data_IF_053746289765
#
_entry.id   IF_053746289765
#
_cell.length_a   1.000
_cell.length_b   1.000
_cell.length_c   1.000
_cell.angle_alpha   90.00
_cell.angle_beta   90.00
_cell.angle_gamma   90.00
#
_symmetry.space_group_name_H-M   'P 1'
#
loop_
_entity.id
_entity.type
_entity.pdbx_description
1 polymer ?
#
# COMPACT_ATOMS: atom_id res chain seq x y z
N UNK A 1 29.36 6.67 47.30
CA UNK A 1 30.66 7.22 47.25
C UNK A 1 31.16 7.72 45.45
N UNK A 2 31.45 9.19 45.45
CA UNK A 2 32.44 9.49 44.79
C UNK A 2 32.12 9.82 43.32
N UNK A 3 31.73 10.99 42.92
CA UNK A 3 32.12 11.57 41.43
C UNK A 3 33.87 12.15 41.38
N UNK A 4 34.18 12.75 40.44
CA UNK A 4 33.98 14.01 39.68
C UNK A 4 33.96 13.43 38.46
N UNK A 5 33.01 14.67 37.94
CA UNK A 5 33.77 15.79 37.56
C UNK A 5 34.52 16.38 36.57
N UNK A 6 35.07 16.86 35.46
CA UNK A 6 35.86 18.00 34.84
C UNK A 6 35.93 17.83 33.07
N UNK A 7 36.09 18.64 32.01
CA UNK A 7 35.82 19.71 32.06
C UNK A 7 35.83 20.37 30.70
N UNK A 8 35.52 21.28 30.25
CA UNK A 8 35.40 22.31 29.23
C UNK A 8 36.45 22.37 28.22
N UNK A 9 36.41 22.17 27.05
CA UNK A 9 36.62 23.18 26.08
C UNK A 9 35.86 23.94 24.59
N UNK A 10 35.67 25.07 24.68
CA UNK A 10 35.44 26.27 24.07
C UNK A 10 36.56 26.81 23.02
N UNK A 11 36.25 26.31 21.49
CA UNK A 11 37.23 27.62 20.64
C UNK A 11 36.45 27.35 19.35
N UNK A 12 35.97 29.38 19.40
CA UNK A 12 35.24 29.75 18.67
C UNK A 12 36.56 30.36 17.79
N UNK A 13 36.25 30.80 16.84
CA UNK A 13 37.39 31.71 15.57
C UNK A 13 36.33 31.65 13.84
N UNK A 14 35.41 32.77 13.77
CA UNK A 14 35.66 34.44 13.33
C UNK A 14 36.12 34.35 12.35
N UNK A 15 34.99 34.46 11.15
CA UNK A 15 34.92 35.76 10.20
C UNK A 15 35.84 36.64 9.65
N UNK A 16 35.99 36.06 8.06
CA UNK A 16 36.18 37.81 7.27
C UNK A 16 35.06 37.98 6.04
N UNK A 17 34.66 38.49 5.97
CA UNK A 17 34.03 39.67 4.84
C UNK A 17 34.73 39.91 4.12
N UNK A 18 34.25 40.30 2.65
CA UNK A 18 35.04 41.44 2.17
C UNK A 18 33.98 41.20 0.10
N UNK A 19 33.64 41.70 0.02
CA UNK A 19 32.76 42.98 -1.43
C UNK A 19 33.51 44.03 -1.33
N UNK A 20 33.94 44.46 -2.33
CA UNK A 20 32.78 44.72 -3.66
C UNK A 20 33.75 44.84 -4.63
N UNK A 21 32.98 45.23 -5.64
CA UNK A 21 33.25 46.03 -6.84
C UNK A 21 32.83 45.82 -8.61
N UNK A 22 31.97 46.35 -8.71
CA UNK A 22 31.41 46.49 -10.19
C UNK A 22 32.62 47.84 -11.17
N UNK A 23 32.78 47.39 -12.15
CA UNK A 23 31.83 48.31 -13.23
C UNK A 23 31.21 47.64 -14.74
N UNK A 24 30.09 48.01 -15.38
CA UNK A 24 30.07 48.29 -16.48
C UNK A 24 30.97 48.84 -17.38
N UNK A 25 31.01 48.50 -18.83
CA UNK A 25 30.45 49.21 -20.06
C UNK A 25 29.55 48.25 -20.91
N UNK A 26 28.63 48.84 -21.31
CA UNK A 26 27.82 48.52 -22.59
C UNK A 26 28.68 49.31 -23.66
N UNK A 27 28.90 49.07 -25.16
CA UNK A 27 27.36 48.92 -25.86
C UNK A 27 26.92 48.31 -26.95
N UNK A 28 26.19 48.14 -27.45
CA UNK A 28 25.85 48.20 -29.08
C UNK A 28 26.39 47.15 -29.75
N UNK A 29 25.27 46.03 -30.63
CA UNK A 29 25.37 45.95 -31.96
C UNK A 29 23.70 44.99 -32.02
N UNK A 30 23.07 45.28 -33.30
CA UNK A 30 21.90 45.31 -33.46
C UNK A 30 22.43 43.66 -34.20
N UNK A 31 21.47 42.74 -33.56
CA UNK A 31 21.41 41.42 -34.27
C UNK A 31 19.83 41.04 -34.44
N UNK A 32 19.45 40.95 -35.92
CA UNK A 32 18.01 40.51 -36.00
C UNK A 32 17.42 39.64 -35.32
N UNK A 33 16.34 39.43 -34.42
CA UNK A 33 15.16 38.57 -34.50
C UNK A 33 14.94 37.68 -35.62
N UNK A 34 15.67 35.91 -34.93
CA UNK A 34 15.08 34.77 -36.00
C UNK A 34 14.41 34.36 -34.19
N UNK A 35 13.14 34.24 -34.48
CA UNK A 35 11.87 34.19 -33.68
C UNK A 35 11.89 32.61 -33.60
N UNK A 36 12.65 31.67 -32.84
CA UNK A 36 12.14 29.85 -32.60
C UNK A 36 10.71 29.47 -32.98
N UNK A 37 10.61 28.75 -34.35
CA UNK A 37 9.30 28.09 -34.05
C UNK A 37 8.80 27.10 -32.98
N UNK A 38 7.78 28.12 -32.10
CA UNK A 38 7.53 27.17 -31.23
C UNK A 38 7.38 25.45 -31.36
N UNK A 39 7.68 24.31 -30.71
CA UNK A 39 7.33 23.06 -30.92
C UNK A 39 6.25 23.14 -30.94
N UNK A 40 5.67 22.07 -32.30
CA UNK A 40 4.45 21.68 -31.80
C UNK A 40 3.76 20.70 -30.56
N UNK A 41 2.73 21.04 -30.42
CA UNK A 41 1.95 20.58 -28.75
C UNK A 41 2.09 19.33 -28.73
N UNK A 42 3.17 18.71 -27.73
CA UNK A 42 3.21 16.90 -27.89
C UNK A 42 1.88 16.55 -27.38
N UNK A 43 1.07 15.67 -27.96
CA UNK A 43 -0.28 15.21 -28.07
C UNK A 43 -0.06 14.62 -26.63
N UNK A 44 -0.86 14.46 -25.38
CA UNK A 44 -0.59 14.62 -24.19
C UNK A 44 -1.45 12.90 -24.89
N UNK A 45 -0.58 12.11 -24.05
CA UNK A 45 -1.11 10.88 -24.15
C UNK A 45 -2.39 10.35 -23.25
N UNK A 46 -3.28 9.63 -23.38
CA UNK A 46 -5.15 9.70 -23.19
C UNK A 46 -4.49 9.36 -21.52
N UNK A 47 -4.77 9.95 -20.71
CA UNK A 47 -4.54 9.62 -19.25
C UNK A 47 -4.88 7.75 -18.54
N UNK A 48 -3.73 7.59 -18.27
CA UNK A 48 -3.54 6.01 -17.95
C UNK A 48 -5.08 5.95 -17.04
N UNK A 49 -5.74 5.08 -17.14
CA UNK A 49 -7.04 4.38 -16.71
C UNK A 49 -6.75 4.28 -15.27
N UNK A 50 -6.58 4.62 -13.99
CA UNK A 50 -5.65 4.24 -12.64
C UNK A 50 -6.90 3.72 -12.36
N UNK A 51 -6.17 2.69 -12.16
CA UNK A 51 -6.99 1.23 -11.77
C UNK A 51 -7.59 1.68 -10.14
N UNK A 52 -9.15 1.17 -9.55
CA UNK A 52 -9.39 1.27 -8.80
C UNK A 52 -8.96 1.15 -7.59
N UNK A 53 -8.49 1.84 -6.64
CA UNK A 53 -7.41 1.80 -5.51
C UNK A 53 -8.61 0.67 -4.31
N UNK A 54 -9.55 0.93 -4.01
CA UNK A 54 -10.83 0.35 -3.13
C UNK A 54 -10.76 -0.71 -3.21
N UNK A 55 -10.34 -1.52 -2.04
CA UNK A 55 -10.89 -2.80 -1.42
C UNK A 55 -12.45 -2.49 -1.27
N UNK A 56 -13.28 -3.75 -1.61
CA UNK A 56 -14.71 -3.81 -1.04
C UNK A 56 -15.00 -4.92 -0.94
N UNK A 57 -15.74 -5.49 -0.12
CA UNK A 57 -16.77 -6.65 0.09
C UNK A 57 -16.98 -7.46 -1.27
N UNK A 58 -17.17 -6.96 -2.33
CA UNK A 58 -17.46 -7.15 -3.89
C UNK A 58 -16.13 -7.72 -4.45
N UNK A 59 -15.10 -6.94 -3.99
CA UNK A 59 -13.70 -7.31 -4.60
C UNK A 59 -12.49 -6.13 -5.16
N UNK A 60 -11.78 -6.37 -5.87
CA UNK A 60 -10.87 -4.96 -6.33
C UNK A 60 -10.67 -5.26 -7.61
N UNK A 61 -11.05 -3.79 -7.80
CA UNK A 61 -10.74 -4.09 -9.69
C UNK A 61 -11.90 -4.90 -10.27
N UNK A 62 -11.15 -5.73 -11.05
CA UNK A 62 -12.31 -6.68 -12.33
C UNK A 62 -12.26 -7.93 -11.45
N UNK A 63 -11.06 -8.01 -10.21
CA UNK A 63 -11.94 -9.65 -9.08
C UNK A 63 -13.00 -9.59 -8.47
N UNK A 64 -14.11 -10.37 -8.53
CA UNK A 64 -15.27 -10.28 -7.78
C UNK A 64 -14.69 -11.52 -6.82
N UNK A 65 -15.03 -11.17 -5.44
CA UNK A 65 -15.38 -12.44 -4.94
C UNK A 65 -16.60 -13.55 -4.89
N UNK A 66 -16.42 -14.86 -5.28
CA UNK A 66 -17.52 -15.96 -5.61
C UNK A 66 -17.55 -15.85 -7.14
N UNK A 67 -16.54 -15.07 -8.03
CA UNK A 67 -16.59 -15.04 -9.63
C UNK A 67 -15.29 -15.61 -9.89
N UNK A 68 -15.34 -16.39 -11.05
CA UNK A 68 -14.20 -16.79 -11.39
C UNK A 68 -13.33 -15.53 -11.95
N UNK A 69 -11.63 -15.56 -11.70
CA UNK A 69 -10.91 -14.85 -12.59
C UNK A 69 -11.04 -13.89 -14.14
N UNK A 70 -11.41 -12.96 -14.39
CA UNK A 70 -11.85 -12.37 -15.55
C UNK A 70 -10.56 -12.84 -16.59
N UNK A 71 -10.62 -13.33 -17.73
CA UNK A 71 -9.91 -13.21 -18.83
C UNK A 71 -8.97 -11.57 -18.81
N UNK A 72 -7.71 -11.53 -19.48
CA UNK A 72 -7.84 -10.43 -19.73
C UNK A 72 -7.55 -9.14 -18.81
N UNK A 73 -7.95 -9.68 -17.53
CA UNK A 73 -7.95 -8.64 -16.46
C UNK A 73 -6.71 -8.25 -15.75
N UNK A 74 -5.67 -8.84 -15.94
CA UNK A 74 -3.74 -8.93 -15.50
C UNK A 74 -3.52 -9.53 -14.41
N UNK A 75 -4.69 -10.27 -13.68
CA UNK A 75 -4.55 -11.22 -12.73
C UNK A 75 -4.37 -12.69 -13.33
N UNK A 76 -3.51 -13.47 -13.02
CA UNK A 76 -2.76 -14.55 -13.51
C UNK A 76 -1.66 -15.46 -12.30
N UNK A 77 -2.01 -16.39 -12.42
CA UNK A 77 -0.77 -17.02 -11.51
C UNK A 77 0.59 -16.81 -11.89
N UNK A 78 1.34 -17.02 -10.45
CA UNK A 78 2.56 -16.17 -10.79
C UNK A 78 3.40 -17.49 -9.79
N UNK A 79 4.28 -17.72 -10.40
CA UNK A 79 5.55 -18.46 -9.53
C UNK A 79 4.63 -19.84 -9.14
N UNK A 80 5.03 -20.72 -8.29
CA UNK A 80 5.03 -22.00 -7.95
C UNK A 80 3.30 -22.10 -7.12
N UNK A 81 2.77 -22.97 -7.43
CA UNK A 81 1.32 -22.84 -6.64
C UNK A 81 0.89 -23.76 -5.73
N UNK A 82 -0.03 -24.08 -4.43
CA UNK A 82 0.41 -24.82 -3.85
C UNK A 82 -0.38 -26.07 -4.10
N UNK A 83 -1.51 -25.68 -4.70
CA UNK A 83 -2.23 -27.08 -5.20
C UNK A 83 -2.75 -27.05 -6.86
N UNK A 84 -3.58 -27.89 -7.07
CA UNK A 84 -4.55 -27.54 -8.21
C UNK A 84 -6.02 -26.95 -8.29
N UNK A 85 -6.39 -27.60 -6.86
CA UNK A 85 -8.04 -26.85 -6.28
C UNK A 85 -7.56 -25.38 -5.45
N UNK A 86 -6.73 -25.00 -4.99
CA UNK A 86 -6.08 -23.73 -4.60
C UNK A 86 -5.00 -23.10 -5.10
N UNK A 87 -5.44 -21.68 -5.52
CA UNK A 87 -4.43 -21.23 -6.20
C UNK A 87 -4.10 -19.82 -6.12
N UNK A 88 -2.79 -19.16 -6.18
CA UNK A 88 -2.88 -17.73 -5.76
C UNK A 88 -2.57 -16.83 -7.17
N UNK A 89 -3.19 -15.58 -7.53
CA UNK A 89 -3.45 -15.11 -8.50
C UNK A 89 -2.66 -14.07 -8.15
N UNK A 90 -1.82 -13.15 -8.83
CA UNK A 90 -1.50 -11.38 -8.17
C UNK A 90 -1.47 -10.73 -9.62
N UNK A 91 -1.44 -9.35 -9.69
CA UNK A 91 -1.28 -8.51 -10.90
C UNK A 91 -0.69 -7.49 -10.49
N UNK A 92 0.52 -6.89 -11.95
CA UNK A 92 1.40 -5.89 -11.85
C UNK A 92 0.58 -4.75 -10.99
N UNK A 93 -0.56 -4.34 -11.37
CA UNK A 93 -1.43 -3.12 -11.61
C UNK A 93 -1.83 -2.81 -9.90
N UNK A 94 -1.64 -3.82 -9.42
CA UNK A 94 -2.34 -4.21 -7.52
C UNK A 94 -0.53 -4.91 -6.87
N UNK A 95 0.16 -3.71 -6.86
CA UNK A 95 1.56 -4.42 -6.09
C UNK A 95 0.93 -4.62 -4.82
N UNK A 96 1.62 -5.94 -3.80
CA UNK A 96 1.09 -6.14 -2.70
C UNK A 96 -0.19 -7.00 -2.79
N UNK A 97 -0.78 -6.92 -3.47
CA UNK A 97 -2.33 -7.72 -3.57
C UNK A 97 -1.82 -8.95 -4.15
N UNK A 98 -2.69 -10.10 -3.72
CA UNK A 98 -2.81 -10.98 -3.73
C UNK A 98 -4.58 -11.95 -3.95
N UNK A 99 -4.84 -12.48 -4.58
CA UNK A 99 -6.15 -13.42 -4.53
C UNK A 99 -5.90 -14.63 -4.22
N UNK A 100 -6.45 -15.39 -3.52
CA UNK A 100 -6.82 -16.78 -3.55
C UNK A 100 -8.38 -17.76 -4.19
N UNK A 101 -7.90 -18.11 -5.42
CA UNK A 101 -8.86 -18.58 -6.17
C UNK A 101 -9.14 -20.27 -5.54
N UNK A 102 -9.97 -20.50 -5.30
CA UNK A 102 -10.54 -21.81 -4.65
C UNK A 102 -11.67 -22.54 -5.76
N UNK A 103 -11.47 -23.98 -6.31
CA UNK A 103 -12.43 -24.50 -6.82
C UNK A 103 -12.56 -23.61 -8.01
N UNK A 104 -11.91 -22.68 -9.30
CA UNK A 104 -11.93 -21.68 -10.43
C UNK A 104 -12.90 -20.46 -9.67
N UNK A 105 -12.88 -20.01 -8.57
CA UNK A 105 -13.29 -18.59 -7.83
C UNK A 105 -12.38 -17.90 -6.92
N UNK A 106 -12.59 -16.67 -6.89
CA UNK A 106 -11.85 -15.80 -6.33
C UNK A 106 -12.50 -16.16 -4.59
N UNK A 107 -11.84 -16.40 -3.55
CA UNK A 107 -12.58 -16.53 -2.25
C UNK A 107 -12.02 -15.71 -1.52
N UNK A 108 -10.70 -14.93 -1.99
CA UNK A 108 -10.01 -13.99 -0.59
C UNK A 108 -9.02 -13.08 -1.20
N UNK A 109 -9.67 -11.90 -1.22
CA UNK A 109 -8.28 -10.45 -1.80
C UNK A 109 -7.87 -10.62 -0.63
N UNK A 110 -6.33 -10.58 -0.71
CA UNK A 110 -5.69 -9.82 0.76
C UNK A 110 -4.79 -8.67 -0.12
N UNK A 111 -4.48 -7.54 0.78
CA UNK A 111 -3.69 -6.58 0.38
C UNK A 111 -2.52 -6.10 1.75
N UNK A 112 -1.37 -6.86 1.31
CA UNK A 112 -0.15 -6.90 2.55
C UNK A 112 0.86 -5.77 2.75
N UNK A 113 1.97 -5.50 3.18
CA UNK A 113 3.01 -4.69 3.00
C UNK A 113 2.97 -3.68 2.07
N UNK A 114 3.12 -4.04 0.67
CA UNK A 114 3.29 -3.08 -0.68
C UNK A 114 2.13 -2.43 -0.91
N UNK A 115 1.06 -3.04 -0.60
CA UNK A 115 -0.49 -3.36 -1.21
C UNK A 115 -0.89 -1.09 -1.07
N UNK A 116 -1.30 -0.62 -2.07
CA UNK A 116 -1.71 1.03 -2.06
C UNK A 116 -3.24 0.96 -2.10
N UNK A 117 -3.92 0.18 -2.20
CA UNK A 117 -5.37 -0.19 -2.48
C UNK A 117 -5.78 -0.38 -0.20
N UNK A 118 -6.89 0.74 -0.29
CA UNK A 118 -7.40 1.52 0.78
C UNK A 118 -9.05 0.64 1.08
N UNK A 119 -9.90 0.86 1.91
CA UNK A 119 -11.10 0.42 1.95
C UNK A 119 -11.60 1.82 2.16
N UNK A 120 -13.11 1.67 1.15
CA UNK A 120 -13.84 3.01 1.77
C UNK A 120 -14.06 3.86 3.04
N UNK A 121 -13.31 3.35 4.44
CA UNK A 121 -13.25 4.19 5.25
C UNK A 121 -11.79 4.28 5.54
N UNK A 122 -10.94 4.81 4.33
CA UNK A 122 -9.85 4.96 4.45
C UNK A 122 -8.75 4.06 4.97
N UNK A 123 -8.98 2.99 5.32
CA UNK A 123 -8.26 1.90 5.94
C UNK A 123 -7.52 1.27 5.06
N UNK A 124 -5.55 1.74 5.65
CA UNK A 124 -4.96 0.82 4.42
C UNK A 124 -4.33 -0.32 5.64
N UNK A 125 -3.57 -0.82 4.90
CA UNK A 125 -1.69 -1.42 5.24
C UNK A 125 -1.34 -0.10 6.07
N UNK A 126 -0.80 -0.51 7.44
CA UNK A 126 -0.25 0.30 8.12
C UNK A 126 -1.26 1.45 9.08
N UNK A 127 -2.37 1.32 9.09
CA UNK A 127 -3.41 1.99 9.83
C UNK A 127 -3.41 1.18 11.19
N UNK A 128 -3.53 1.70 12.43
CA UNK A 128 -3.47 1.43 13.49
C UNK A 128 -5.13 1.00 13.82
N UNK A 129 -4.34 0.27 14.88
CA UNK A 129 -5.60 -0.70 15.41
C UNK A 129 -6.69 0.09 16.10
N UNK A 130 -6.38 1.16 16.65
CA UNK A 130 -7.29 2.09 17.06
C UNK A 130 -8.19 2.55 15.77
N UNK A 131 -7.49 3.24 14.62
CA UNK A 131 -8.41 3.79 13.68
C UNK A 131 -9.45 2.02 12.86
N UNK A 132 -8.72 0.92 13.11
CA UNK A 132 -9.70 -0.34 12.52
C UNK A 132 -10.99 -0.17 13.75
N UNK A 133 -10.83 -0.42 14.60
CA UNK A 133 -11.57 -0.49 15.88
C UNK A 133 -12.76 1.31 16.08
N UNK A 134 -12.47 1.99 15.44
CA UNK A 134 -12.89 3.25 15.57
C UNK A 134 -13.78 3.17 13.92
N UNK A 135 -13.66 2.33 13.11
CA UNK A 135 -14.12 2.29 11.93
C UNK A 135 -15.05 1.21 11.81
N UNK A 136 -14.63 -0.16 12.33
CA UNK A 136 -15.23 -1.33 12.45
C UNK A 136 -15.76 -1.78 14.31
N UNK A 137 -16.25 -1.51 14.57
CA UNK A 137 -17.15 -1.52 16.40
C UNK A 137 -17.49 -2.75 15.81
N UNK A 138 -17.18 -3.57 16.74
CA UNK A 138 -17.79 -5.04 17.29
C UNK A 138 -16.84 -6.06 16.10
N UNK A 139 -15.89 -5.79 15.81
CA UNK A 139 -15.14 -6.88 15.33
C UNK A 139 -14.30 -7.81 16.22
N UNK A 140 -14.45 -9.08 16.07
CA UNK A 140 -14.13 -10.32 16.84
C UNK A 140 -12.15 -10.32 17.15
N UNK A 141 -11.62 -10.21 18.13
CA UNK A 141 -10.20 -10.36 18.49
C UNK A 141 -10.03 -11.98 18.31
N UNK A 142 -8.86 -12.44 17.84
CA UNK A 142 -8.50 -13.94 17.93
C UNK A 142 -6.84 -13.93 17.84
N UNK A 143 -6.29 -14.41 18.51
CA UNK A 143 -4.58 -14.56 18.55
C UNK A 143 -3.70 -15.00 17.57
N UNK A 144 -2.92 -13.80 16.88
CA UNK A 144 -2.58 -13.96 15.70
C UNK A 144 -1.52 -15.55 15.86
N UNK A 145 -1.23 -16.89 14.46
CA UNK A 145 -0.70 -17.77 14.48
C UNK A 145 0.92 -17.52 14.43
N UNK A 146 1.38 -16.04 14.29
CA UNK A 146 2.58 -16.63 14.51
C UNK A 146 3.50 -14.82 15.17
N UNK A 147 2.60 -14.39 15.36
CA UNK A 147 3.07 -12.43 15.74
C UNK A 147 1.90 -13.06 17.74
N UNK A 148 3.21 -13.03 18.26
CA UNK A 148 2.94 -12.84 20.12
C UNK A 148 2.16 -11.67 19.68
N UNK A 149 1.13 -11.72 20.89
CA UNK A 149 0.66 -10.24 21.71
C UNK A 149 1.39 -9.22 21.95
N UNK A 150 1.01 -7.62 21.59
CA UNK A 150 -0.38 -7.60 20.86
C UNK A 150 -0.92 -8.00 19.89
N UNK A 151 0.41 -9.13 18.45
CA UNK A 151 -0.47 -9.65 17.56
C UNK A 151 -1.72 -9.90 17.63
N UNK A 152 -2.60 -9.96 16.78
CA UNK A 152 -3.40 -10.30 16.66
C UNK A 152 -4.77 -10.77 15.23
N UNK A 153 -5.40 -11.20 14.79
CA UNK A 153 -6.69 -11.01 14.18
C UNK A 153 -7.94 -9.95 14.81
N UNK A 154 -8.63 -9.44 13.77
CA UNK A 154 -10.12 -8.80 13.77
C UNK A 154 -10.73 -9.20 12.70
N UNK A 155 -11.68 -10.06 13.22
CA UNK A 155 -12.50 -10.71 12.00
C UNK A 155 -13.94 -9.67 11.98
N UNK A 156 -14.46 -9.67 11.06
CA UNK A 156 -15.97 -8.76 10.92
C UNK A 156 -16.87 -10.00 11.94
N UNK A 157 -17.75 -9.39 12.61
CA UNK A 157 -19.07 -10.44 12.90
C UNK A 157 -19.84 -10.80 11.83
N UNK A 158 -20.08 -12.27 12.11
CA UNK A 158 -20.69 -12.86 10.56
C UNK A 158 -20.14 -13.22 9.70
N UNK A 159 -18.79 -13.74 9.78
CA UNK A 159 -18.05 -13.85 8.99
C UNK A 159 -18.12 -15.28 8.58
N UNK A 160 -18.81 -15.93 9.39
CA UNK A 160 -18.69 -16.93 9.18
C UNK A 160 -20.83 -17.44 8.52
N UNK A 161 -21.25 -16.62 8.10
CA UNK A 161 -22.78 -16.75 7.37
C UNK A 161 -22.75 -17.50 5.95
N UNK A 162 -21.13 -17.03 5.42
CA UNK A 162 -20.93 -17.36 3.85
C UNK A 162 -21.37 -16.40 3.12
N UNK A 163 -21.03 -15.00 3.37
CA UNK A 163 -20.68 -14.07 2.87
C UNK A 163 -19.89 -13.54 2.60
N UNK A 164 -18.86 -12.32 1.78
CA UNK A 164 -17.94 -11.76 1.97
C UNK A 164 -18.04 -10.64 3.49
N UNK A 165 -16.54 -11.12 3.56
CA UNK A 165 -16.52 -10.26 5.53
C UNK A 165 -15.24 -9.92 4.98
N UNK A 166 -14.53 -8.97 5.96
CA UNK A 166 -13.13 -8.36 6.13
C UNK A 166 -12.56 -9.15 7.23
N UNK A 167 -11.55 -9.34 7.31
CA UNK A 167 -10.05 -9.53 7.93
C UNK A 167 -9.68 -9.30 8.23
N UNK A 168 -8.77 -8.17 9.09
CA UNK A 168 -7.36 -7.73 9.81
C UNK A 168 -6.44 -8.46 10.83
N UNK A 169 -5.09 -8.67 9.51
CA UNK A 169 -3.50 -8.86 10.29
C UNK A 169 -3.54 -7.57 11.26
N UNK A 170 -3.45 -7.32 12.54
CA UNK A 170 -2.11 -6.53 13.40
C UNK A 170 -1.16 -7.27 14.02
N UNK A 171 -0.01 -6.65 13.63
CA UNK A 171 1.25 -6.39 13.96
C UNK A 171 1.70 -6.49 15.67
N UNK A 172 2.99 -6.89 15.79
CA UNK A 172 3.41 -6.17 17.22
C UNK A 172 3.60 -5.03 17.64
N UNK A 173 3.41 -4.17 16.39
CA UNK A 173 3.73 -2.36 16.71
C UNK A 173 1.82 -1.98 16.65
N UNK A 174 0.89 -2.59 16.57
CA UNK A 174 -0.56 -2.64 16.41
C UNK A 174 -0.74 -1.77 15.44
N UNK A 175 -0.50 -1.98 13.95
CA UNK A 175 -0.70 -1.55 12.75
C UNK A 175 -0.97 -2.70 12.13
N UNK A 176 -2.40 -2.55 11.10
CA UNK A 176 -2.40 -3.52 9.83
C UNK A 176 -0.97 -3.86 9.25
N UNK A 177 -0.69 -5.37 9.40
CA UNK A 177 0.20 -5.62 8.38
C UNK A 177 -0.71 -6.55 7.26
N UNK A 178 -1.95 -6.94 7.52
CA UNK A 178 -2.94 -7.16 5.95
C UNK A 178 -3.95 -7.11 6.08
N UNK A 179 -4.82 -6.68 5.19
CA UNK A 179 -5.98 -6.66 4.48
C UNK A 179 -6.86 -8.22 4.43
N UNK A 180 -7.59 -8.63 4.46
CA UNK A 180 -8.85 -9.72 3.53
C UNK A 180 -9.86 -9.53 3.50
N UNK A 181 -10.43 -9.60 2.33
CA UNK A 181 -11.75 -9.64 1.53
C UNK A 181 -11.86 -10.96 1.29
N UNK A 182 -12.92 -11.71 2.09
CA UNK A 182 -13.46 -12.82 1.78
C UNK A 182 -14.42 -13.53 1.67
N UNK A 183 -14.53 -15.33 1.86
CA UNK A 183 -15.57 -15.75 2.18
C UNK A 183 -14.95 -17.12 2.74
N UNK A 184 -15.55 -17.31 4.01
CA UNK A 184 -14.85 -18.64 5.09
C UNK A 184 -14.98 -19.83 4.31
N UNK A 185 -14.06 -21.26 4.56
CA UNK A 185 -13.04 -20.67 5.35
C UNK A 185 -12.07 -20.19 4.95
N UNK A 186 -11.92 -20.01 3.86
CA UNK A 186 -10.47 -19.09 3.12
C UNK A 186 -10.10 -18.23 3.37
N UNK A 187 -11.34 -17.27 3.92
CA UNK A 187 -10.92 -15.79 4.55
C UNK A 187 -10.08 -15.96 6.10
N UNK A 188 -10.26 -16.80 6.85
CA UNK A 188 -9.28 -17.68 8.04
C UNK A 188 -8.10 -18.36 7.42
N UNK A 189 -8.09 -18.65 6.27
CA UNK A 189 -6.48 -19.39 6.32
C UNK A 189 -5.47 -18.21 6.64
N UNK A 190 -4.25 -18.73 7.49
CA UNK A 190 -3.44 -18.30 8.05
C UNK A 190 -1.89 -18.14 6.63
N UNK A 191 -1.85 -19.39 5.97
CA UNK A 191 -1.12 -19.55 5.16
C UNK A 191 -1.20 -19.35 3.24
N UNK A 192 -2.21 -18.47 2.91
CA UNK A 192 -3.04 -18.73 1.80
C UNK A 192 -3.43 -20.05 1.39
N UNK A 193 -3.01 -20.86 0.34
CA UNK A 193 -3.06 -21.97 -0.07
C UNK A 193 -2.43 -22.91 0.39
N UNK A 194 -1.27 -22.97 1.50
CA UNK A 194 -0.69 -24.11 1.91
C UNK A 194 -1.25 -24.87 3.07
#
# INVERSE_FOLDING_TARGET
MKLPLALLAAAACAACSQEPAAPSPEPDAAAASATPAAPPPASAAPPATRSPETLTLAGLGALRIGEPVPAGSGWAERGAQASDTCRIVTSPDYPGVYAIVEDGRVRRVSAGQRARVTLAEGIGVGASEAQVRAAFPGFREEPHAYVAAPGKYLTAPGAAAGDPALRFEIDAARKVSEIHVGTMPVLGYVEACS
#
